data_IF_837080614542
#
_entry.id   IF_837080614542
#
_cell.length_a   1.000
_cell.length_b   1.000
_cell.length_c   1.000
_cell.angle_alpha   90.00
_cell.angle_beta   90.00
_cell.angle_gamma   90.00
#
_symmetry.space_group_name_H-M   'P 1'
#
loop_
_entity.id
_entity.type
_entity.pdbx_description
1 polymer ?
#
# COMPACT_ATOMS: atom_id res chain seq x y z
N UNK A 1 -3.68 -14.19 -8.44
CA UNK A 1 -2.50 -15.37 -8.29
C UNK A 1 -1.57 -14.85 -8.26
N UNK A 2 -1.00 -15.09 -6.53
CA UNK A 2 0.54 -14.97 -5.90
C UNK A 2 1.54 -16.25 -6.39
N UNK A 3 2.86 -15.39 -6.66
CA UNK A 3 3.66 -16.48 -7.63
C UNK A 3 4.23 -17.20 -6.54
N UNK A 4 3.48 -18.42 -5.83
CA UNK A 4 3.90 -19.27 -4.64
C UNK A 4 4.94 -20.15 -5.37
N UNK A 5 4.75 -20.75 -6.35
CA UNK A 5 5.50 -21.85 -6.46
C UNK A 5 6.77 -21.26 -7.82
N UNK A 6 7.19 -19.93 -7.86
CA UNK A 6 8.65 -19.72 -8.22
C UNK A 6 9.95 -19.97 -6.79
N UNK A 7 10.38 -21.39 -7.05
CA UNK A 7 11.81 -21.50 -5.72
C UNK A 7 12.64 -20.06 -6.12
N UNK A 8 13.14 -19.96 -4.91
CA UNK A 8 13.67 -19.39 -4.31
C UNK A 8 13.11 -17.38 -4.23
N UNK A 9 11.86 -17.26 -4.52
CA UNK A 9 11.18 -16.57 -4.22
C UNK A 9 11.08 -15.68 -2.79
N UNK A 10 10.66 -16.83 -2.16
CA UNK A 10 10.79 -16.26 -0.74
C UNK A 10 11.95 -15.89 -0.07
N UNK A 11 12.98 -16.67 -0.19
CA UNK A 11 14.41 -16.24 -0.13
C UNK A 11 14.69 -14.90 -0.35
N UNK A 12 14.63 -14.19 -1.78
CA UNK A 12 14.53 -13.42 -2.67
C UNK A 12 13.48 -12.13 -1.54
N UNK A 13 12.59 -12.40 -1.15
CA UNK A 13 11.61 -11.26 -0.85
C UNK A 13 12.23 -11.33 0.83
N UNK A 14 12.48 -12.42 1.44
CA UNK A 14 13.17 -12.02 2.96
C UNK A 14 14.73 -11.21 2.18
N UNK A 15 15.17 -11.36 1.87
CA UNK A 15 16.42 -10.68 1.70
C UNK A 15 16.04 -9.52 1.38
N UNK A 16 15.34 -9.01 0.70
CA UNK A 16 14.73 -7.39 0.27
C UNK A 16 14.09 -7.04 1.52
N UNK A 17 13.30 -7.44 2.50
CA UNK A 17 12.70 -7.14 3.51
C UNK A 17 14.17 -6.83 4.47
N UNK A 18 15.31 -7.83 4.77
CA UNK A 18 16.15 -7.23 5.42
C UNK A 18 16.69 -6.22 4.89
N UNK A 19 17.34 -6.14 3.84
CA UNK A 19 17.85 -4.81 3.42
C UNK A 19 17.29 -3.83 3.85
N UNK A 20 15.37 -3.46 3.52
CA UNK A 20 14.55 -2.37 3.57
C UNK A 20 14.82 -2.46 4.83
N UNK A 21 15.35 -3.05 5.97
CA UNK A 21 14.97 -2.75 7.71
C UNK A 21 15.61 -1.54 8.13
N UNK A 22 16.82 -0.86 7.10
CA UNK A 22 17.24 0.00 7.92
C UNK A 22 17.44 1.56 6.54
N UNK A 23 17.24 2.59 6.60
CA UNK A 23 17.51 3.85 5.75
C UNK A 23 18.72 3.45 5.33
N UNK A 24 19.61 3.38 6.48
CA UNK A 24 21.40 3.47 6.22
C UNK A 24 22.08 2.08 4.63
N UNK A 25 21.06 1.22 4.78
CA UNK A 25 21.13 0.25 3.62
C UNK A 25 20.38 0.54 2.52
N UNK A 26 19.92 1.79 2.16
CA UNK A 26 19.90 2.30 0.80
C UNK A 26 21.00 2.72 0.02
N UNK A 27 20.64 3.05 -1.00
CA UNK A 27 21.52 3.49 -2.11
C UNK A 27 21.55 5.22 -1.44
N UNK A 28 22.65 5.28 -1.86
CA UNK A 28 22.70 6.97 -1.70
C UNK A 28 21.94 7.95 -2.37
N UNK A 29 21.31 8.80 -2.17
CA UNK A 29 20.49 9.99 -2.95
C UNK A 29 21.44 10.14 -4.16
N UNK A 30 22.44 10.22 -4.13
CA UNK A 30 23.13 11.08 -5.36
C UNK A 30 23.45 9.47 -6.38
N UNK A 31 22.92 8.37 -6.15
CA UNK A 31 23.01 7.23 -6.84
C UNK A 31 21.63 7.04 -7.65
N UNK A 32 20.66 7.37 -6.84
CA UNK A 32 19.25 7.40 -7.62
C UNK A 32 19.16 7.58 -8.78
N UNK A 33 17.47 7.55 -9.61
CA UNK A 33 17.78 8.07 -10.42
C UNK A 33 17.00 9.22 -10.76
N UNK A 34 17.51 10.54 -11.04
CA UNK A 34 16.77 11.89 -10.80
C UNK A 34 15.39 12.36 -10.39
N UNK A 35 14.51 11.57 -10.81
CA UNK A 35 13.09 11.26 -10.72
C UNK A 35 12.87 10.48 -9.57
N UNK A 36 13.31 9.78 -8.90
CA UNK A 36 13.39 9.42 -7.80
C UNK A 36 14.43 9.89 -6.43
N UNK A 37 15.05 11.03 -6.68
CA UNK A 37 16.05 12.01 -6.13
C UNK A 37 14.57 13.07 -5.90
N UNK A 38 14.29 14.10 -6.21
CA UNK A 38 13.38 15.04 -6.50
C UNK A 38 11.85 15.00 -6.81
N UNK A 39 11.50 13.52 -7.24
CA UNK A 39 9.93 13.71 -7.79
C UNK A 39 9.37 12.59 -6.47
N UNK A 40 7.79 13.36 -6.35
CA UNK A 40 7.08 12.46 -5.83
C UNK A 40 6.67 11.63 -7.18
N UNK A 41 6.63 10.38 -6.69
CA UNK A 41 5.74 9.23 -7.30
C UNK A 41 4.71 9.08 -7.81
N UNK A 42 4.42 9.24 -9.37
CA UNK A 42 2.84 9.71 -9.83
C UNK A 42 1.93 8.65 -9.04
N UNK A 43 1.23 9.38 -8.65
CA UNK A 43 0.16 8.53 -7.83
C UNK A 43 -0.65 6.74 -8.86
N UNK A 44 0.04 5.78 -8.57
CA UNK A 44 -0.70 4.81 -9.49
C UNK A 44 -2.25 4.76 -9.52
N UNK A 45 -2.56 4.80 -10.11
CA UNK A 45 -4.27 4.34 -11.04
C UNK A 45 -5.19 3.60 -9.14
N UNK A 46 -4.59 2.21 -9.31
CA UNK A 46 -4.56 1.54 -8.16
C UNK A 46 -4.81 2.18 -6.77
N UNK A 47 -3.31 2.96 -6.64
CA UNK A 47 -3.16 4.04 -5.80
C UNK A 47 -4.11 4.98 -5.33
N UNK A 48 -5.15 5.97 -6.15
CA UNK A 48 -6.26 6.40 -6.44
C UNK A 48 -7.09 5.58 -5.88
N UNK A 49 -7.68 4.71 -6.83
CA UNK A 49 -9.13 3.84 -6.38
C UNK A 49 -9.10 3.25 -4.91
N UNK A 50 -7.96 2.37 -3.77
CA UNK A 50 -7.52 2.58 -3.10
C UNK A 50 -7.56 3.88 -2.06
N UNK A 51 -7.48 5.05 -2.36
CA UNK A 51 -7.67 6.42 -1.44
C UNK A 51 -9.56 6.14 -1.47
N UNK A 52 -10.10 6.28 -2.72
CA UNK A 52 -11.42 6.44 -2.88
C UNK A 52 -12.57 5.26 -2.09
N UNK A 53 -11.84 4.37 -2.51
CA UNK A 53 -12.53 2.92 -1.74
C UNK A 53 -12.81 3.45 -0.22
N UNK A 54 -11.78 3.92 0.29
CA UNK A 54 -11.37 3.86 1.80
C UNK A 54 -12.36 5.08 2.05
N UNK A 55 -12.34 5.98 1.50
CA UNK A 55 -13.26 7.57 1.31
C UNK A 55 -14.68 6.66 1.60
N UNK A 56 -14.99 6.05 0.67
CA UNK A 56 -16.53 5.56 0.52
C UNK A 56 -16.63 4.63 1.72
N UNK A 57 -16.13 3.79 1.75
CA UNK A 57 -16.25 2.88 2.85
C UNK A 57 -16.51 3.80 4.40
N UNK A 58 -15.71 4.53 4.31
CA UNK A 58 -16.29 5.41 5.62
C UNK A 58 -17.58 6.12 5.84
N UNK A 59 -17.86 6.77 4.46
CA UNK A 59 -19.11 7.49 4.08
C UNK A 59 -20.29 6.27 4.45
N UNK A 60 -19.91 5.39 3.43
CA UNK A 60 -21.09 4.25 4.20
C UNK A 60 -21.42 3.59 5.35
N UNK A 61 -19.99 3.42 6.57
CA UNK A 61 -20.28 3.50 7.60
C UNK A 61 -21.32 4.01 8.16
N UNK A 62 -20.70 5.75 8.19
CA UNK A 62 -21.81 6.91 8.97
C UNK A 62 -23.23 6.40 7.80
N UNK A 63 -23.36 6.35 7.10
CA UNK A 63 -24.92 6.23 6.59
C UNK A 63 -25.91 4.98 7.30
N UNK A 64 -24.73 3.93 7.35
CA UNK A 64 -25.46 2.68 8.05
C UNK A 64 -25.78 2.79 9.45
N UNK A 65 -25.23 3.56 10.28
CA UNK A 65 -25.44 3.71 11.75
C UNK A 65 -26.68 4.88 11.62
N UNK A 66 -27.28 5.31 10.95
CA UNK A 66 -28.26 6.54 10.71
C UNK A 66 -29.19 5.57 10.04
N UNK A 67 -28.80 4.41 9.91
CA UNK A 67 -30.46 3.65 9.12
C UNK A 67 -31.20 2.96 10.48
N UNK A 68 -32.28 2.84 10.03
CA UNK A 68 -33.31 2.55 11.27
C UNK A 68 -32.82 0.92 11.07
N UNK A 69 -32.90 -0.24 10.63
CA UNK A 69 -32.17 -1.39 10.36
C UNK A 69 -30.48 -1.59 10.98
N UNK A 70 -30.08 -0.48 11.71
CA UNK A 70 -28.78 -0.36 12.45
C UNK A 70 -29.47 -0.53 13.85
N UNK A 71 -29.94 0.31 13.92
CA UNK A 71 -31.01 0.02 15.61
C UNK A 71 -31.72 -1.09 15.47
N UNK A 72 -31.94 -1.81 15.36
CA UNK A 72 -32.39 -3.23 15.13
C UNK A 72 -31.82 -4.47 15.06
N UNK A 73 -30.21 -4.46 15.07
CA UNK A 73 -29.22 -5.27 14.88
C UNK A 73 -27.88 -5.22 16.27
N UNK A 74 -28.67 -3.87 16.94
CA UNK A 74 -27.79 -3.88 18.14
C UNK A 74 -28.56 -3.53 19.68
#
# INVERSE_FOLDING_TARGET
PGHSDVHGNEEADKQAKLAAKSRRNNSLPAELLHYLRHGAFPLSISALKEVHRKATRVRWECLRRKSPRYARLN
#
